data_IF_389035673330
#
_entry.id   IF_389035673330
#
_cell.length_a   1.000
_cell.length_b   1.000
_cell.length_c   1.000
_cell.angle_alpha   90.00
_cell.angle_beta   90.00
_cell.angle_gamma   90.00
#
_symmetry.space_group_name_H-M   'P 1'
#
loop_
_entity.id
_entity.type
_entity.pdbx_description
1 polymer ?
#
# COMPACT_ATOMS: atom_id res chain seq x y z
N UNK A 1 20.09 16.31 8.18
CA UNK A 1 20.26 16.11 6.59
C UNK A 1 18.97 14.83 6.72
N UNK A 2 17.79 15.61 6.25
CA UNK A 2 17.09 14.92 5.44
C UNK A 2 17.52 13.70 4.31
N UNK A 3 17.39 12.35 4.81
CA UNK A 3 18.22 11.07 4.20
C UNK A 3 17.14 11.43 2.93
N UNK A 4 16.93 12.04 1.72
CA UNK A 4 16.57 11.89 0.54
C UNK A 4 16.04 10.80 0.32
N UNK A 5 14.93 10.53 0.74
CA UNK A 5 14.07 9.06 0.35
C UNK A 5 14.22 8.69 -1.28
N UNK A 6 14.82 7.44 -1.94
CA UNK A 6 15.13 7.18 -3.54
C UNK A 6 14.21 7.63 -4.11
N UNK A 7 13.77 8.10 -4.98
CA UNK A 7 12.67 8.13 -5.47
C UNK A 7 12.33 6.63 -6.49
N UNK A 8 10.95 6.09 -6.09
CA UNK A 8 10.83 4.62 -6.19
C UNK A 8 10.25 4.72 -8.06
N UNK A 9 10.86 3.43 -8.63
CA UNK A 9 10.19 2.94 -9.82
C UNK A 9 9.04 3.62 -9.97
N UNK A 10 8.34 3.82 -11.40
CA UNK A 10 6.80 3.80 -11.45
C UNK A 10 6.65 2.60 -12.28
N UNK A 11 5.19 2.15 -11.94
CA UNK A 11 5.02 0.92 -12.07
C UNK A 11 3.44 0.62 -12.90
N UNK A 12 3.22 0.14 -13.77
CA UNK A 12 1.93 -0.08 -13.70
C UNK A 12 1.22 -1.87 -13.54
N UNK A 13 0.89 -1.80 -12.55
CA UNK A 13 0.17 -2.53 -11.85
C UNK A 13 -0.79 -3.80 -13.09
N UNK A 14 -0.78 -5.01 -13.11
CA UNK A 14 -1.60 -5.68 -14.19
C UNK A 14 -2.72 -6.02 -13.60
N UNK A 15 -2.44 -6.07 -12.09
CA UNK A 15 -4.33 -6.56 -11.52
C UNK A 15 -4.11 -5.96 -10.26
N UNK A 16 -4.91 -6.10 -9.48
CA UNK A 16 -5.36 -5.66 -8.08
C UNK A 16 -4.28 -6.00 -6.71
N UNK A 17 -4.45 -7.07 -7.01
CA UNK A 17 -3.06 -7.55 -6.09
C UNK A 17 -1.85 -7.00 -5.91
N UNK A 18 -1.11 -6.23 -7.41
CA UNK A 18 -0.19 -5.49 -7.85
C UNK A 18 -0.25 -4.29 -6.73
N UNK A 19 -1.19 -3.50 -7.24
CA UNK A 19 -1.84 -2.37 -6.43
C UNK A 19 -1.90 -2.30 -4.90
N UNK A 20 -2.00 -3.68 -4.50
CA UNK A 20 -2.43 -3.72 -3.20
C UNK A 20 -0.96 -4.39 -2.42
N UNK A 21 -0.37 -4.54 -3.39
CA UNK A 21 1.52 -4.73 -2.86
C UNK A 21 1.61 -3.15 -2.92
N UNK A 22 1.53 -2.78 -3.58
CA UNK A 22 2.37 -0.74 -3.80
C UNK A 22 1.71 -0.20 -2.71
N UNK A 23 0.45 -0.35 -2.47
CA UNK A 23 -0.33 0.45 -1.03
C UNK A 23 0.67 -0.17 -0.28
N UNK A 24 0.71 -1.22 0.13
CA UNK A 24 1.26 -2.05 1.46
C UNK A 24 2.75 -1.31 1.82
N UNK A 25 3.43 -1.37 0.19
CA UNK A 25 4.81 -0.95 0.17
C UNK A 25 5.35 0.95 0.60
N UNK A 26 4.13 1.60 0.21
CA UNK A 26 4.39 2.91 0.47
C UNK A 26 3.37 3.37 2.18
N UNK A 27 3.08 2.25 3.02
CA UNK A 27 2.80 2.35 4.27
C UNK A 27 3.76 2.08 4.79
N UNK A 28 4.44 0.87 4.71
CA UNK A 28 5.70 0.98 5.65
C UNK A 28 6.62 1.60 5.07
N UNK A 29 6.92 2.10 3.91
CA UNK A 29 7.73 3.01 4.25
C UNK A 29 7.40 4.31 4.71
N UNK A 30 6.72 4.76 5.33
CA UNK A 30 6.06 5.71 6.26
C UNK A 30 6.96 5.54 7.39
N UNK A 31 7.83 6.42 8.11
CA UNK A 31 8.44 6.09 9.55
C UNK A 31 9.11 4.71 9.41
N UNK A 32 10.10 4.34 8.25
CA UNK A 32 11.08 2.86 8.56
C UNK A 32 12.22 3.47 7.84
N UNK A 33 13.48 2.80 7.75
CA UNK A 33 14.46 2.89 6.70
C UNK A 33 13.91 2.09 5.79
N UNK A 34 13.67 2.62 4.40
CA UNK A 34 13.32 2.27 2.88
C UNK A 34 14.11 0.93 2.89
N UNK A 35 15.95 1.18 2.81
CA UNK A 35 16.68 0.33 3.04
C UNK A 35 16.36 -1.33 3.27
N UNK A 36 15.94 -0.95 4.83
CA UNK A 36 15.66 -2.09 5.65
C UNK A 36 14.42 -2.60 4.88
N UNK A 37 13.29 -1.93 5.00
CA UNK A 37 11.96 -2.77 4.49
C UNK A 37 12.36 -3.02 3.11
N UNK A 38 13.11 -2.46 1.94
CA UNK A 38 12.81 -3.19 0.62
C UNK A 38 13.84 -4.87 0.79
N UNK A 39 14.94 -4.53 1.55
CA UNK A 39 15.70 -5.85 1.71
C UNK A 39 15.04 -7.20 2.33
N UNK A 40 13.88 -6.45 3.49
CA UNK A 40 12.52 -7.54 3.95
C UNK A 40 11.92 -7.81 3.10
N UNK A 41 11.80 -6.95 1.47
CA UNK A 41 10.10 -7.02 1.03
C UNK A 41 10.03 -8.72 0.38
N UNK A 42 11.03 -9.48 0.27
CA UNK A 42 10.89 -10.70 -0.71
C UNK A 42 10.15 -11.83 0.49
N UNK A 43 10.40 -11.22 1.70
CA UNK A 43 9.78 -11.76 3.27
C UNK A 43 8.24 -11.50 3.12
N UNK A 44 8.24 -10.19 2.95
CA UNK A 44 6.47 -9.37 2.56
C UNK A 44 5.91 -10.46 1.76
N UNK A 45 6.33 -10.45 0.08
CA UNK A 45 5.66 -11.10 -0.52
C UNK A 45 5.46 -12.74 -0.20
N UNK A 46 6.45 -13.02 0.58
CA UNK A 46 6.13 -14.94 1.07
C UNK A 46 4.87 -15.08 2.35
N UNK A 47 5.34 -13.86 3.34
CA UNK A 47 4.78 -13.24 4.42
C UNK A 47 2.81 -13.58 4.05
N UNK A 48 2.71 -12.85 2.93
CA UNK A 48 1.44 -12.12 2.65
C UNK A 48 0.84 -13.05 1.73
N UNK A 49 1.37 -13.87 1.28
CA UNK A 49 0.79 -14.90 0.19
C UNK A 49 0.69 -14.30 -1.26
N UNK A 50 1.72 -13.83 -1.25
CA UNK A 50 2.10 -12.85 -2.67
C UNK A 50 1.16 -11.83 -2.90
N UNK A 51 0.29 -11.19 -1.74
CA UNK A 51 -0.75 -9.92 -1.46
C UNK A 51 -1.51 -10.47 -2.37
N UNK A 52 -2.10 -11.74 -2.54
CA UNK A 52 -3.06 -12.26 -2.78
C UNK A 52 -4.50 -11.76 -1.99
N UNK A 53 -5.24 -10.73 -2.57
CA UNK A 53 -6.43 -10.09 -1.53
C UNK A 53 -7.24 -10.87 -1.32
N UNK A 54 -7.99 -11.28 -1.76
CA UNK A 54 -8.99 -12.99 -1.06
C UNK A 54 -7.66 -13.38 -0.15
N UNK A 55 -6.59 -13.57 -0.45
CA UNK A 55 -6.14 -14.66 0.84
C UNK A 55 -5.89 -13.75 2.41
N UNK A 56 -5.30 -12.35 2.23
CA UNK A 56 -4.64 -11.66 2.84
C UNK A 56 -6.04 -11.15 3.62
N UNK A 57 -7.49 -10.86 2.79
CA UNK A 57 -8.41 -10.47 3.62
C UNK A 57 -9.20 -11.25 4.38
N UNK A 58 -8.92 -12.92 4.24
CA UNK A 58 -9.37 -14.09 4.83
C UNK A 58 -8.52 -14.16 6.19
N UNK A 59 -7.71 -13.80 6.86
CA UNK A 59 -6.58 -13.75 7.84
C UNK A 59 -7.23 -14.00 8.72
N UNK A 60 -7.27 -15.07 9.95
CA UNK A 60 -8.04 -15.12 10.87
C UNK A 60 -6.60 -14.58 12.01
N UNK A 61 -6.83 -14.99 13.47
CA UNK A 61 -6.29 -14.83 14.46
C UNK A 61 -5.05 -15.56 14.61
N UNK A 62 -4.46 -16.57 13.57
CA UNK A 62 -3.58 -17.54 13.79
C UNK A 62 -2.97 -16.79 12.57
N UNK A 63 -2.85 -16.53 11.66
CA UNK A 63 -2.28 -15.76 10.65
C UNK A 63 -1.34 -14.63 10.85
N UNK A 64 -2.20 -13.91 11.89
CA UNK A 64 -2.44 -12.42 12.91
C UNK A 64 -0.98 -12.79 13.59
N UNK A 65 -0.92 -13.85 14.69
CA UNK A 65 0.07 -14.40 15.36
C UNK A 65 1.17 -14.77 14.27
N UNK A 66 1.27 -15.39 14.03
CA UNK A 66 2.24 -16.27 12.76
C UNK A 66 3.20 -14.52 12.21
N UNK A 67 2.30 -14.00 11.54
CA UNK A 67 3.12 -12.77 11.02
C UNK A 67 4.06 -11.82 12.07
N UNK A 68 3.21 -11.91 13.64
CA UNK A 68 3.58 -11.07 14.58
C UNK A 68 5.06 -11.36 15.10
N UNK A 69 5.02 -13.24 14.36
CA UNK A 69 6.69 -13.82 14.96
C UNK A 69 7.52 -13.43 13.69
N UNK A 70 6.62 -13.85 12.49
CA UNK A 70 7.46 -13.57 11.30
C UNK A 70 8.78 -12.62 11.04
N UNK A 71 10.30 -12.91 10.77
CA UNK A 71 11.73 -12.58 11.17
C UNK A 71 11.90 -11.89 9.86
N UNK A 72 11.28 -12.65 9.06
CA UNK A 72 11.65 -12.40 7.96
C UNK A 72 10.82 -10.62 7.10
N UNK A 73 9.84 -10.22 7.81
CA UNK A 73 9.41 -9.13 8.22
C UNK A 73 9.74 -7.88 9.01
N UNK A 74 9.14 -6.87 8.81
CA UNK A 74 9.29 -5.74 9.69
C UNK A 74 7.87 -6.18 10.48
N UNK A 75 7.69 -6.43 11.82
CA UNK A 75 6.97 -7.01 13.19
C UNK A 75 6.63 -5.71 13.50
N UNK A 76 5.77 -4.90 13.19
CA UNK A 76 4.52 -3.62 13.39
C UNK A 76 3.52 -4.15 13.10
N UNK A 77 3.14 -3.95 14.60
CA UNK A 77 1.65 -4.75 14.73
C UNK A 77 0.54 -3.96 14.03
N UNK A 78 0.70 -2.71 14.12
CA UNK A 78 0.04 -1.32 13.61
C UNK A 78 -0.41 -1.34 12.20
N UNK A 79 0.91 -1.68 11.87
CA UNK A 79 0.69 -2.14 10.09
C UNK A 79 0.65 -3.21 9.67
N UNK A 80 0.75 -4.04 10.17
CA UNK A 80 0.32 -5.77 9.90
C UNK A 80 -1.22 -5.64 9.78
N UNK A 81 -2.04 -5.21 10.77
CA UNK A 81 -2.65 -5.48 10.78
C UNK A 81 -3.59 -4.29 9.85
N UNK A 82 -3.32 -2.66 10.15
CA UNK A 82 -3.48 -2.40 8.82
C UNK A 82 -3.63 -2.98 7.35
N UNK A 83 -2.61 -3.60 6.86
CA UNK A 83 -2.59 -4.11 5.82
C UNK A 83 -3.65 -5.45 5.53
N UNK A 84 -4.22 -6.46 6.52
CA UNK A 84 -5.28 -6.71 6.74
C UNK A 84 -6.30 -6.47 6.19
N UNK A 85 -6.52 -5.24 7.09
CA UNK A 85 -8.09 -4.58 6.53
C UNK A 85 -8.07 -3.93 5.76
N UNK A 86 -6.49 -3.39 5.15
CA UNK A 86 -6.63 -2.98 3.47
C UNK A 86 -7.30 -3.78 2.73
N UNK A 87 -7.04 -5.03 2.72
CA UNK A 87 -7.53 -6.28 1.64
C UNK A 87 -8.52 -6.05 1.65
N UNK A 88 -9.20 -6.04 3.16
CA UNK A 88 -10.71 -5.84 2.95
C UNK A 88 -11.64 -4.76 1.89
N UNK A 89 -11.06 -3.15 2.53
CA UNK A 89 -11.16 -2.97 2.39
C UNK A 89 -11.18 -2.18 0.51
N UNK A 90 -9.85 -2.71 -0.18
CA UNK A 90 -9.89 -2.79 -1.41
C UNK A 90 -10.65 -3.68 -2.17
N UNK A 91 -10.68 -4.76 -1.70
CA UNK A 91 -11.98 -5.70 -2.10
C UNK A 91 -13.37 -5.39 -2.40
N UNK A 92 -13.79 -4.23 -1.28
CA UNK A 92 -15.20 -3.30 -1.13
C UNK A 92 -15.11 -2.32 -2.01
N UNK A 93 -13.82 -1.49 -2.74
CA UNK A 93 -14.24 -0.94 -3.80
C UNK A 93 -13.79 -1.53 -5.21
N UNK A 94 -13.22 -2.68 -5.04
CA UNK A 94 -13.44 -3.44 -6.39
C UNK A 94 -14.92 -3.82 -6.85
N UNK A 95 -15.23 -4.53 -5.92
CA UNK A 95 -16.72 -4.94 -6.20
C UNK A 95 -17.93 -3.45 -6.31
N UNK A 96 -17.21 -2.27 -6.08
CA UNK A 96 -18.00 -1.06 -6.47
C UNK A 96 -17.52 -0.84 -7.43
N UNK A 97 -16.46 -0.58 -8.23
CA UNK A 97 -15.64 0.11 -9.05
C UNK A 97 -15.56 -1.02 -10.43
N UNK A 98 -15.20 -2.40 -9.80
CA UNK A 98 -14.67 -3.25 -11.14
C UNK A 98 -13.48 -3.47 -10.57
N UNK A 99 -12.57 -2.69 -10.47
CA UNK A 99 -11.08 -2.69 -9.94
C UNK A 99 -10.63 -1.82 -9.50
N UNK A 100 -9.08 -2.13 -8.66
CA UNK A 100 -8.70 -0.74 -8.14
C UNK A 100 -8.21 0.42 -8.95
N UNK A 101 -7.77 -0.16 -10.27
CA UNK A 101 -7.20 0.98 -11.41
C UNK A 101 -8.65 1.96 -11.76
N UNK A 102 -9.69 0.97 -12.09
CA UNK A 102 -11.43 1.75 -12.23
C UNK A 102 -11.23 2.57 -10.99
N UNK A 103 -11.41 2.54 -9.56
CA UNK A 103 -11.31 3.28 -8.59
C UNK A 103 -10.76 4.61 -8.40
N UNK A 104 -9.10 4.36 -9.10
CA UNK A 104 -8.81 5.44 -9.09
C UNK A 104 -8.87 6.69 -10.03
N UNK A 105 -9.36 6.15 -11.66
CA UNK A 105 -10.24 7.15 -12.23
C UNK A 105 -11.31 7.35 -12.44
N UNK A 106 -12.00 7.06 -10.90
CA UNK A 106 -13.30 7.43 -10.54
C UNK A 106 -13.02 8.94 -10.25
N UNK A 107 -11.69 8.93 -9.58
CA UNK A 107 -11.29 10.51 -9.16
C UNK A 107 -10.24 11.21 -9.99
N UNK A 108 -10.19 10.80 -10.86
CA UNK A 108 -9.39 12.15 -12.10
C UNK A 108 -10.40 13.24 -11.95
N UNK A 109 -11.81 13.11 -11.80
CA UNK A 109 -12.24 14.47 -12.26
C UNK A 109 -11.92 15.79 -10.95
N UNK A 110 -10.82 15.37 -9.67
CA UNK A 110 -10.93 15.82 -8.46
C UNK A 110 -9.09 16.50 -9.14
N UNK A 111 -8.83 17.42 -8.29
CA UNK A 111 -7.18 17.83 -8.06
C UNK A 111 -6.54 17.05 -7.17
N UNK A 112 -5.72 17.09 -7.38
CA UNK A 112 -4.73 16.11 -6.40
C UNK A 112 -4.66 16.46 -5.16
N UNK A 113 -5.14 16.98 -4.59
CA UNK A 113 -5.13 17.19 -2.91
C UNK A 113 -6.32 17.05 -2.28
N UNK A 114 -7.12 17.02 -3.83
CA UNK A 114 -9.18 16.11 -3.27
C UNK A 114 -8.82 15.32 -3.26
N UNK A 115 -8.14 14.39 -4.47
CA UNK A 115 -8.15 12.98 -4.69
C UNK A 115 -7.13 12.05 -3.50
N UNK A 116 -5.92 12.74 -3.31
CA UNK A 116 -5.61 12.22 -1.98
C UNK A 116 -6.35 11.79 -0.70
N UNK A 117 -7.21 13.25 -0.36
CA UNK A 117 -8.39 13.47 0.53
C UNK A 117 -9.25 11.99 0.11
N UNK A 118 -9.28 11.83 -0.58
CA UNK A 118 -10.83 10.94 -0.66
C UNK A 118 -9.76 9.52 -0.47
N UNK A 119 -8.93 9.00 -1.17
CA UNK A 119 -7.79 8.05 -0.98
C UNK A 119 -7.45 7.42 -0.06
N UNK A 120 -7.62 8.62 1.04
CA UNK A 120 -6.85 8.26 2.35
C UNK A 120 -8.11 8.07 3.52
N UNK A 121 -8.94 7.93 3.02
CA UNK A 121 -10.38 8.28 3.73
C UNK A 121 -10.28 6.55 4.49
N UNK A 122 -10.67 5.33 3.21
CA UNK A 122 -10.69 4.43 3.53
C UNK A 122 -9.63 3.63 3.82
N UNK A 123 -8.50 3.48 3.55
CA UNK A 123 -7.52 2.61 3.88
C UNK A 123 -6.89 3.28 5.27
N UNK A 124 -6.40 2.20 6.60
CA UNK A 124 -5.80 2.38 7.74
C UNK A 124 -4.34 2.84 7.33
N UNK A 125 -3.65 3.59 7.76
CA UNK A 125 -2.11 4.00 7.94
C UNK A 125 -1.36 4.23 6.94
N UNK A 126 -2.68 4.59 5.45
CA UNK A 126 -2.36 5.36 4.13
C UNK A 126 -2.57 6.90 4.92
N UNK A 127 -1.52 7.30 5.03
CA UNK A 127 -1.60 9.02 5.50
C UNK A 127 -0.95 9.78 4.03
N UNK A 128 -1.25 11.48 3.88
CA UNK A 128 -0.81 11.97 2.90
C UNK A 128 0.34 11.81 2.13
N UNK A 129 1.66 11.45 2.90
CA UNK A 129 2.48 11.45 2.02
C UNK A 129 3.09 9.43 1.86
N UNK A 130 2.12 9.03 2.19
CA UNK A 130 2.06 7.37 1.66
C UNK A 130 1.19 7.29 0.56
N UNK A 131 0.24 8.15 0.51
CA UNK A 131 -0.83 8.17 -0.49
C UNK A 131 0.20 8.89 -2.04
N UNK A 132 0.85 9.74 -1.81
CA UNK A 132 1.64 10.25 -2.48
C UNK A 132 2.55 9.17 -3.33
N UNK A 133 3.41 8.68 -2.32
CA UNK A 133 4.08 7.66 -2.77
C UNK A 133 3.61 6.64 -3.47
N UNK A 134 2.40 5.89 -3.18
CA UNK A 134 1.56 5.19 -3.77
C UNK A 134 1.62 5.33 -5.18
N UNK A 135 0.47 7.05 -5.78
CA UNK A 135 0.30 7.17 -6.97
C UNK A 135 1.50 7.68 -7.73
N UNK A 136 2.15 7.71 -6.82
CA UNK A 136 3.76 7.50 -8.20
C UNK A 136 3.86 6.51 -8.01
N UNK A 137 4.08 5.45 -7.51
CA UNK A 137 5.00 4.05 -7.90
C UNK A 137 3.24 3.74 -8.85
N UNK A 138 2.77 3.42 -9.03
CA UNK A 138 1.38 3.18 -9.83
C UNK A 138 0.93 3.66 -10.95
N UNK A 139 1.82 5.13 -11.03
CA UNK A 139 2.20 5.78 -12.22
C UNK A 139 1.03 6.61 -12.51
N UNK A 140 1.07 7.14 -11.45
CA UNK A 140 -0.53 8.35 -11.40
C UNK A 140 -0.36 9.27 -11.41
N UNK A 141 -0.64 10.30 -12.11
CA UNK A 141 -0.27 11.63 -12.09
C UNK A 141 0.23 12.53 -10.58
N UNK A 142 1.02 12.76 -10.35
CA UNK A 142 1.71 13.50 -9.12
C UNK A 142 2.31 15.02 -9.26
N UNK A 143 2.61 15.60 -7.85
CA UNK A 143 3.39 16.48 -8.27
C UNK A 143 5.19 15.97 -8.10
N UNK A 144 6.07 17.00 -8.32
CA UNK A 144 6.99 16.67 -8.75
C UNK A 144 8.06 15.84 -7.19
N UNK A 145 7.94 14.67 -7.33
CA UNK A 145 9.23 14.04 -6.17
C UNK A 145 9.46 14.96 -4.73
N UNK A 146 9.83 15.69 -4.82
CA UNK A 146 10.64 16.43 -4.53
C UNK A 146 9.41 17.62 -3.46
N UNK A 147 8.27 17.50 -3.42
CA UNK A 147 7.17 17.95 -3.40
C UNK A 147 6.01 17.24 -2.74
N UNK A 148 6.43 16.36 -1.88
CA UNK A 148 5.93 15.21 -1.44
C UNK A 148 5.45 15.45 0.38
#
# INVERSE_FOLDING_TARGET
MARALERPPKITPSGDDGYFEELTKAIFRAGFSWPVVREKWRGFVRSFDRFSLERVAAYGPEDIERLFEDKDIVRNRRKILATVENANTMLDLIAEHGSMHAYLRSLDHLDYHARVKELTKPFAGLGRTSAFVFLHCVNEETPEWRDR
#
